data_IF_983819338298
#
_entry.id   IF_983819338298
#
_cell.length_a   1.000
_cell.length_b   1.000
_cell.length_c   1.000
_cell.angle_alpha   90.00
_cell.angle_beta   90.00
_cell.angle_gamma   90.00
#
_symmetry.space_group_name_H-M   'P 1'
#
loop_
_entity.id
_entity.type
_entity.pdbx_description
1 polymer ?
#
# COMPACT_ATOMS: atom_id res chain seq x y z
N UNK A 1 -4.55 6.60 52.93
CA UNK A 1 -5.35 7.93 52.30
C UNK A 1 -4.00 8.33 51.08
N UNK A 2 -5.04 9.51 50.60
CA UNK A 2 -4.77 10.34 49.06
C UNK A 2 -4.55 9.52 48.16
N UNK A 3 -5.82 8.82 47.55
CA UNK A 3 -5.25 8.58 46.44
C UNK A 3 -7.45 9.09 45.80
N UNK A 4 -8.05 9.57 46.41
CA UNK A 4 -9.51 10.05 46.02
C UNK A 4 -9.91 11.38 45.49
N UNK A 5 -8.54 12.55 45.15
CA UNK A 5 -8.89 13.66 45.44
C UNK A 5 -8.75 14.10 43.70
N UNK A 6 -8.18 13.39 43.02
CA UNK A 6 -7.68 13.95 42.18
C UNK A 6 -9.37 13.77 40.67
N UNK A 7 -9.60 12.75 40.94
CA UNK A 7 -11.15 12.89 39.97
C UNK A 7 -12.18 13.25 40.27
N UNK A 8 -12.25 14.11 40.85
CA UNK A 8 -13.55 15.19 41.25
C UNK A 8 -13.35 15.99 40.86
N UNK A 9 -11.70 16.79 39.91
CA UNK A 9 -11.78 17.63 38.94
C UNK A 9 -11.64 17.83 37.59
N UNK A 10 -11.77 16.30 37.10
CA UNK A 10 -12.26 15.84 35.90
C UNK A 10 -14.11 16.04 35.39
N UNK A 11 -14.66 15.50 36.14
CA UNK A 11 -16.17 15.35 36.15
C UNK A 11 -16.62 16.74 36.33
N UNK A 12 -15.91 18.40 36.62
CA UNK A 12 -16.58 18.94 36.89
C UNK A 12 -16.04 20.13 36.10
N UNK A 13 -14.84 20.08 35.39
CA UNK A 13 -14.65 20.54 33.97
C UNK A 13 -15.53 19.79 32.63
N UNK A 14 -16.00 18.88 33.02
CA UNK A 14 -16.38 17.47 31.61
C UNK A 14 -18.27 18.19 31.83
N UNK A 15 -18.55 18.98 32.83
CA UNK A 15 -20.03 19.07 33.34
C UNK A 15 -20.13 20.32 32.84
N UNK A 16 -19.39 21.51 33.05
CA UNK A 16 -19.57 23.00 32.85
C UNK A 16 -19.30 23.00 31.13
N UNK A 17 -18.33 22.09 30.58
CA UNK A 17 -18.47 22.31 28.74
C UNK A 17 -19.96 21.40 28.53
N UNK A 18 -20.70 20.95 28.71
CA UNK A 18 -21.81 20.37 28.75
C UNK A 18 -23.24 21.43 28.42
N UNK A 19 -23.04 22.55 29.68
CA UNK A 19 -23.96 22.95 30.07
C UNK A 19 -23.74 24.45 29.00
N UNK A 20 -22.49 24.85 28.31
CA UNK A 20 -21.92 25.89 27.64
C UNK A 20 -22.22 25.76 26.32
N UNK A 21 -22.87 24.50 26.22
CA UNK A 21 -23.23 24.12 24.07
C UNK A 21 -24.89 23.74 24.74
N UNK A 22 -25.78 24.13 25.12
CA UNK A 22 -27.06 23.84 25.47
C UNK A 22 -27.83 24.76 25.51
N UNK A 23 -27.27 25.90 25.47
CA UNK A 23 -28.51 27.60 25.91
C UNK A 23 -28.53 28.07 24.40
N UNK A 24 -29.40 28.49 23.44
CA UNK A 24 -29.81 29.45 22.80
C UNK A 24 -29.85 28.76 21.39
N UNK A 25 -30.74 29.31 20.40
CA UNK A 25 -31.53 28.50 19.14
C UNK A 25 -31.44 29.56 18.27
N UNK A 26 -32.28 28.97 17.05
CA UNK A 26 -32.24 29.11 15.76
C UNK A 26 -33.07 30.30 15.60
N UNK A 27 -32.80 30.93 14.26
CA UNK A 27 -33.78 31.22 13.39
C UNK A 27 -33.05 32.59 12.04
N UNK A 28 -33.63 32.45 11.22
CA UNK A 28 -34.15 33.36 10.06
C UNK A 28 -32.62 34.44 9.47
N UNK A 29 -32.73 34.39 8.35
CA UNK A 29 -32.89 35.23 6.86
C UNK A 29 -31.88 36.44 7.30
N UNK A 30 -30.81 36.73 6.28
CA UNK A 30 -31.13 37.80 5.25
C UNK A 30 -30.00 37.89 3.99
N UNK A 31 -30.72 38.60 3.01
CA UNK A 31 -29.49 39.00 1.80
C UNK A 31 -28.63 39.95 1.78
N UNK A 32 -28.16 40.04 1.44
CA UNK A 32 -27.44 41.90 0.41
C UNK A 32 -26.32 41.73 -0.58
N UNK A 33 -26.14 42.35 -1.67
CA UNK A 33 -25.26 42.63 -2.50
C UNK A 33 -24.25 43.74 -2.55
N UNK A 34 -23.90 43.80 -3.47
CA UNK A 34 -22.78 44.88 -3.88
C UNK A 34 -21.52 45.22 -2.38
N UNK A 35 -20.08 45.92 -3.20
CA UNK A 35 -20.12 46.15 -4.14
C UNK A 35 -18.17 46.92 -4.79
N UNK A 36 -18.07 47.45 -5.96
CA UNK A 36 -16.52 47.48 -6.13
C UNK A 36 -15.88 49.01 -5.58
N UNK A 37 -14.52 48.46 -5.76
CA UNK A 37 -13.63 49.74 -5.94
C UNK A 37 -13.00 50.67 -4.43
N UNK A 38 -11.94 50.27 -4.50
CA UNK A 38 -10.64 51.57 -4.40
C UNK A 38 -10.14 52.87 -3.49
N UNK A 39 -9.15 52.88 -3.40
CA UNK A 39 -8.42 54.36 -3.14
C UNK A 39 -8.26 55.00 -1.93
N UNK A 40 -6.73 54.40 -0.85
CA UNK A 40 -5.40 55.50 -0.32
C UNK A 40 -6.09 56.09 0.79
N UNK A 41 -5.37 56.29 1.70
CA UNK A 41 -3.80 56.65 1.34
C UNK A 41 -3.12 57.05 3.25
N UNK A 42 -1.65 57.43 2.96
CA UNK A 42 -0.84 58.32 3.92
C UNK A 42 -0.31 57.88 5.25
N UNK A 43 1.03 57.56 5.67
CA UNK A 43 1.50 58.52 6.78
C UNK A 43 2.44 58.31 6.79
N UNK A 44 3.69 59.20 6.71
CA UNK A 44 5.26 58.46 6.60
C UNK A 44 5.44 59.55 8.37
N UNK A 45 7.21 59.09 8.09
CA UNK A 45 8.19 59.65 9.33
C UNK A 45 9.69 59.27 8.33
N UNK A 46 10.37 60.43 8.82
CA UNK A 46 11.56 61.29 8.02
C UNK A 46 12.49 61.29 9.25
N UNK A 47 14.14 60.60 8.44
CA UNK A 47 15.40 61.98 8.78
C UNK A 47 16.34 61.20 7.93
N UNK A 48 17.29 62.36 7.81
CA UNK A 48 18.25 63.38 6.90
C UNK A 48 19.74 62.62 7.10
N UNK A 49 20.74 62.94 6.21
CA UNK A 49 20.69 63.29 4.80
C UNK A 49 22.21 63.24 4.41
N UNK A 50 22.24 64.47 3.11
CA UNK A 50 23.48 64.29 2.76
C UNK A 50 24.40 63.41 1.41
N UNK A 51 24.84 63.87 0.71
CA UNK A 51 24.58 64.96 -0.18
C UNK A 51 25.53 64.88 -1.67
N UNK A 52 25.03 66.25 -2.76
CA UNK A 52 25.23 66.48 -4.12
C UNK A 52 26.65 65.89 -4.70
N UNK A 53 26.32 65.36 -6.03
CA UNK A 53 27.67 66.52 -7.15
C UNK A 53 26.61 65.89 -8.82
N UNK A 54 27.00 66.46 -9.44
CA UNK A 54 26.72 66.87 -11.19
C UNK A 54 27.54 66.70 -12.16
N UNK A 55 27.53 66.32 -13.11
CA UNK A 55 28.16 67.23 -14.66
C UNK A 55 27.21 66.23 -15.66
N UNK A 56 26.69 66.57 -16.76
CA UNK A 56 27.41 67.89 -17.94
C UNK A 56 28.64 67.60 -19.13
N UNK A 57 28.34 67.87 -20.17
CA UNK A 57 27.46 68.06 -21.27
C UNK A 57 27.87 68.37 -22.83
N UNK A 58 27.14 67.99 -23.26
CA UNK A 58 27.30 68.60 -25.43
C UNK A 58 28.35 67.55 -25.83
N UNK A 59 28.86 67.87 -27.03
CA UNK A 59 28.14 67.77 -28.34
C UNK A 59 29.01 67.45 -29.15
N UNK A 60 28.56 67.13 -30.91
CA UNK A 60 29.34 66.70 -32.03
C UNK A 60 28.78 66.44 -33.22
N UNK A 61 28.44 67.22 -34.08
CA UNK A 61 28.67 66.59 -36.11
C UNK A 61 29.10 65.41 -36.66
N UNK A 62 28.03 65.47 -37.91
CA UNK A 62 28.53 64.10 -37.98
C UNK A 62 29.66 64.02 -39.45
N UNK A 63 30.28 63.18 -40.33
CA UNK A 63 30.50 63.24 -41.45
C UNK A 63 30.90 62.29 -42.51
N UNK A 64 30.18 61.85 -43.53
CA UNK A 64 30.44 61.27 -44.56
C UNK A 64 31.31 60.17 -45.25
N UNK A 65 30.68 58.77 -45.83
CA UNK A 65 31.28 58.44 -46.87
C UNK A 65 31.93 57.61 -47.11
N UNK A 66 32.22 55.94 -47.77
CA UNK A 66 32.16 55.81 -49.01
C UNK A 66 31.99 54.15 -48.92
N UNK A 67 31.74 53.62 -50.39
CA UNK A 67 31.25 52.26 -50.83
C UNK A 67 32.10 51.55 -51.04
N UNK A 68 31.93 50.27 -50.94
CA UNK A 68 32.34 49.22 -51.77
C UNK A 68 32.17 47.88 -51.63
N UNK A 69 31.55 46.90 -52.67
CA UNK A 69 30.39 45.48 -52.83
C UNK A 69 31.51 44.62 -51.87
N UNK A 70 31.01 43.56 -51.61
CA UNK A 70 31.51 42.21 -51.24
C UNK A 70 30.50 41.55 -50.69
N UNK A 71 30.23 40.29 -51.48
CA UNK A 71 29.40 39.52 -51.47
C UNK A 71 28.82 38.07 -50.34
N UNK A 72 27.64 38.17 -50.03
CA UNK A 72 27.13 37.56 -49.45
C UNK A 72 27.61 35.70 -49.24
N UNK A 73 28.31 35.96 -48.10
CA UNK A 73 28.15 34.40 -46.74
C UNK A 73 27.80 34.69 -45.75
N UNK A 74 27.15 35.01 -45.20
CA UNK A 74 26.33 34.78 -43.69
C UNK A 74 25.35 34.24 -43.75
N UNK A 75 24.31 34.59 -44.06
CA UNK A 75 22.56 34.49 -43.73
C UNK A 75 22.18 33.04 -43.64
N UNK A 76 22.54 32.10 -43.91
CA UNK A 76 21.99 30.61 -43.69
C UNK A 76 22.61 30.06 -42.42
N UNK A 77 23.46 30.37 -41.32
CA UNK A 77 23.86 29.69 -40.41
C UNK A 77 23.22 30.16 -39.15
N UNK A 78 22.36 30.90 -38.89
CA UNK A 78 21.24 31.27 -38.10
C UNK A 78 20.17 30.59 -38.22
N UNK A 79 19.34 30.45 -39.12
CA UNK A 79 18.51 30.18 -39.15
C UNK A 79 18.32 28.37 -38.55
N UNK A 80 19.21 27.60 -39.38
CA UNK A 80 19.73 26.25 -39.15
C UNK A 80 19.87 25.94 -37.48
N UNK A 81 20.36 26.77 -37.18
CA UNK A 81 20.66 26.91 -35.41
C UNK A 81 19.47 27.03 -34.51
N UNK A 82 18.47 27.86 -34.65
CA UNK A 82 17.18 27.55 -33.84
C UNK A 82 16.43 26.47 -33.88
N UNK A 83 16.44 25.68 -35.10
CA UNK A 83 15.27 24.87 -35.09
C UNK A 83 16.22 23.75 -34.79
N UNK A 84 17.58 23.44 -34.73
CA UNK A 84 17.81 22.51 -33.93
C UNK A 84 17.60 22.40 -32.47
N UNK A 85 17.68 23.63 -31.87
CA UNK A 85 17.70 23.77 -30.43
C UNK A 85 16.47 23.19 -29.94
N UNK A 86 15.14 24.12 -30.60
CA UNK A 86 13.89 23.00 -29.91
C UNK A 86 13.91 22.15 -30.28
N UNK A 87 14.08 21.51 -31.17
CA UNK A 87 14.19 19.43 -31.84
C UNK A 87 15.13 19.00 -30.95
N UNK A 88 15.85 19.58 -29.93
CA UNK A 88 16.97 18.81 -28.97
C UNK A 88 15.78 19.28 -27.86
N UNK A 89 15.37 20.02 -27.42
CA UNK A 89 14.79 20.36 -26.34
C UNK A 89 13.50 19.87 -25.96
N UNK A 90 12.71 19.78 -26.75
CA UNK A 90 11.70 18.90 -27.25
C UNK A 90 11.61 17.38 -26.98
N UNK A 91 12.94 16.95 -27.39
CA UNK A 91 13.74 15.41 -27.25
C UNK A 91 13.95 14.98 -26.07
N UNK A 92 14.35 15.81 -25.18
CA UNK A 92 15.01 15.84 -23.88
C UNK A 92 13.61 16.12 -22.98
N UNK A 93 12.30 16.46 -23.28
CA UNK A 93 11.44 16.59 -22.59
C UNK A 93 10.34 15.37 -22.86
N UNK A 94 10.35 14.95 -24.07
CA UNK A 94 9.71 13.53 -24.35
C UNK A 94 10.46 12.04 -23.23
N UNK A 95 12.03 12.32 -23.43
CA UNK A 95 12.40 11.63 -22.97
C UNK A 95 12.55 11.56 -21.56
N UNK A 96 12.53 12.51 -20.63
CA UNK A 96 12.12 12.46 -19.51
C UNK A 96 10.49 12.43 -19.01
N UNK A 97 9.55 12.20 -19.64
CA UNK A 97 8.62 12.12 -19.46
C UNK A 97 8.57 10.26 -19.68
N UNK A 98 8.58 9.72 -20.90
CA UNK A 98 8.80 8.86 -21.04
C UNK A 98 9.47 7.95 -19.71
N UNK A 99 10.39 8.47 -19.18
CA UNK A 99 11.77 7.71 -18.07
C UNK A 99 10.67 7.74 -16.73
N UNK A 100 9.66 9.03 -16.29
CA UNK A 100 8.72 9.06 -15.54
C UNK A 100 7.62 8.14 -15.70
N UNK A 101 7.30 8.07 -16.49
CA UNK A 101 6.26 7.07 -16.97
C UNK A 101 6.63 5.60 -16.87
N UNK A 102 7.94 5.15 -17.07
CA UNK A 102 8.55 3.53 -17.34
C UNK A 102 8.46 3.22 -16.35
N UNK A 103 9.02 4.63 -15.00
CA UNK A 103 9.30 4.45 -13.61
C UNK A 103 8.10 4.13 -12.49
N UNK A 104 7.21 4.63 -12.79
CA UNK A 104 5.39 4.59 -12.64
C UNK A 104 5.37 2.99 -13.10
N UNK A 105 4.99 2.85 -13.45
CA UNK A 105 4.51 1.41 -14.64
C UNK A 105 5.51 0.28 -14.33
N UNK A 106 6.70 0.16 -14.18
CA UNK A 106 7.93 -0.64 -13.52
C UNK A 106 7.49 -0.52 -11.97
N UNK A 107 7.07 0.70 -11.14
CA UNK A 107 7.01 0.21 -9.76
C UNK A 107 5.87 -0.30 -9.82
N UNK A 108 4.48 0.21 -9.94
CA UNK A 108 2.99 -0.43 -10.23
C UNK A 108 3.39 -1.59 -10.51
N UNK A 109 3.72 -2.16 -11.46
CA UNK A 109 3.91 -3.97 -11.66
C UNK A 109 4.53 -4.54 -11.37
N UNK A 110 5.49 -3.53 -10.47
CA UNK A 110 6.46 -4.90 -9.54
C UNK A 110 5.74 -5.17 -8.00
N UNK A 111 4.99 -4.19 -7.51
CA UNK A 111 3.98 -3.85 -6.52
C UNK A 111 2.47 -4.62 -6.22
N UNK A 112 2.30 -4.76 -7.61
CA UNK A 112 0.79 -5.46 -7.80
C UNK A 112 1.39 -6.99 -8.06
N UNK A 113 2.34 -7.42 -8.81
CA UNK A 113 3.39 -9.04 -8.36
C UNK A 113 3.00 -9.27 -6.93
N UNK A 114 3.81 -8.95 -6.23
CA UNK A 114 3.84 -8.90 -5.06
C UNK A 114 2.33 -9.35 -4.32
N UNK A 115 1.78 -8.10 -4.77
CA UNK A 115 0.17 -8.73 -4.08
C UNK A 115 -0.73 -9.90 -4.38
N UNK A 116 -0.54 -9.91 -6.12
CA UNK A 116 -0.56 -11.00 -6.19
C UNK A 116 -0.57 -12.35 -6.33
N UNK A 117 1.33 -12.72 -6.05
CA UNK A 117 2.17 -13.64 -5.26
C UNK A 117 1.66 -13.63 -3.83
N UNK A 118 1.35 -13.37 -2.95
CA UNK A 118 0.60 -13.22 -1.83
C UNK A 118 -0.76 -13.38 -1.95
N UNK A 119 -1.36 -13.34 -2.58
CA UNK A 119 -2.56 -14.39 -3.07
C UNK A 119 -2.86 -15.54 -3.64
N UNK A 120 -1.21 -16.19 -3.86
CA UNK A 120 -1.05 -17.30 -4.51
C UNK A 120 -1.39 -18.33 -3.69
N UNK A 121 -2.17 -19.70 -3.68
CA UNK A 121 -2.57 -20.97 -3.33
C UNK A 121 -1.19 -21.46 -2.48
N UNK A 122 -0.57 -21.92 -2.60
CA UNK A 122 1.35 -22.15 -2.01
C UNK A 122 1.46 -20.68 -0.75
N UNK A 123 1.32 -19.67 -1.09
CA UNK A 123 1.74 -18.39 -0.29
C UNK A 123 0.48 -18.55 0.95
N UNK A 124 -0.94 -18.60 0.66
CA UNK A 124 -1.72 -18.73 1.31
C UNK A 124 -2.01 -19.81 2.70
N UNK A 125 -1.46 -20.73 1.66
CA UNK A 125 -0.95 -22.54 2.44
C UNK A 125 0.24 -22.17 3.36
N UNK A 126 1.23 -21.26 3.07
CA UNK A 126 2.48 -21.57 3.93
C UNK A 126 2.22 -20.22 5.16
N UNK A 127 1.46 -19.33 5.01
CA UNK A 127 1.35 -18.01 5.95
C UNK A 127 0.34 -18.56 6.79
N UNK A 128 -0.52 -19.45 6.76
CA UNK A 128 -1.59 -20.46 7.73
C UNK A 128 -1.23 -21.54 8.32
N UNK A 129 0.02 -22.05 8.14
CA UNK A 129 0.59 -23.09 8.98
C UNK A 129 2.27 -22.09 9.42
N UNK A 130 2.51 -21.36 8.66
CA UNK A 130 3.67 -20.10 10.18
C UNK A 130 3.15 -19.31 10.64
N UNK A 131 1.46 -19.64 11.02
CA UNK A 131 0.94 -18.41 12.07
C UNK A 131 0.61 -19.34 13.07
N UNK A 132 0.73 -18.81 14.14
CA UNK A 132 -0.34 -19.35 15.27
C UNK A 132 -2.16 -19.37 15.00
N UNK A 133 -2.41 -20.09 14.68
CA UNK A 133 -4.19 -19.27 14.98
C UNK A 133 -5.03 -19.05 16.46
N UNK A 134 -4.24 -19.35 17.39
CA UNK A 134 -4.89 -19.00 18.72
C UNK A 134 -4.36 -17.73 18.92
N UNK A 135 -3.35 -17.03 18.82
CA UNK A 135 -2.79 -15.79 18.99
C UNK A 135 -3.66 -14.56 17.73
N UNK A 136 -4.45 -14.94 17.39
CA UNK A 136 -4.67 -14.10 16.22
C UNK A 136 -5.78 -13.39 17.15
N UNK A 137 -5.92 -12.02 17.44
CA UNK A 137 -6.68 -11.12 18.55
C UNK A 137 -8.32 -11.04 17.41
N UNK A 138 -9.19 -11.30 18.14
CA UNK A 138 -10.15 -10.75 17.62
C UNK A 138 -11.03 -9.74 17.99
N UNK A 139 -10.53 -9.06 19.04
CA UNK A 139 -11.35 -7.90 19.84
C UNK A 139 -11.89 -6.66 18.52
N UNK A 140 -11.18 -6.65 18.08
CA UNK A 140 -11.57 -5.17 16.64
C UNK A 140 -13.00 -5.67 16.41
N UNK A 141 -13.75 -7.01 15.89
CA UNK A 141 -14.82 -6.93 15.58
C UNK A 141 -15.81 -7.42 16.97
N UNK A 142 -15.68 -6.91 17.88
CA UNK A 142 -16.45 -6.78 18.79
C UNK A 142 -16.17 -5.06 19.04
N UNK A 143 -15.59 -4.39 18.35
CA UNK A 143 -15.92 -2.85 18.83
C UNK A 143 -14.78 -2.28 19.77
N UNK A 144 -13.67 -3.35 20.23
CA UNK A 144 -12.80 -3.07 21.50
C UNK A 144 -11.53 -2.13 20.38
N UNK A 145 -10.77 -1.25 21.11
CA UNK A 145 -9.86 -1.06 20.34
C UNK A 145 -7.98 -1.24 21.01
N UNK A 146 -8.40 -2.85 20.67
CA UNK A 146 -7.27 -3.64 21.30
C UNK A 146 -7.37 -5.03 20.71
N UNK A 147 -6.15 -6.19 21.26
CA UNK A 147 -5.88 -7.63 21.26
C UNK A 147 -6.51 -7.80 22.93
N UNK A 148 -8.22 -6.90 23.14
CA UNK A 148 -8.95 -7.92 24.20
C UNK A 148 -9.33 -9.32 24.43
N UNK A 149 -9.46 -9.98 22.96
CA UNK A 149 -9.42 -11.37 22.89
C UNK A 149 -8.78 -12.36 22.01
N UNK A 150 -8.29 -13.16 22.32
CA UNK A 150 -7.56 -13.87 21.30
C UNK A 150 -8.47 -15.00 20.74
N UNK A 151 -8.28 -15.64 20.12
CA UNK A 151 -9.40 -17.05 18.97
C UNK A 151 -9.24 -18.08 19.93
N UNK A 152 -8.18 -18.12 20.38
CA UNK A 152 -8.25 -19.60 21.66
C UNK A 152 -8.90 -18.94 23.05
N UNK A 153 -8.80 -17.88 23.11
CA UNK A 153 -10.07 -17.64 24.25
C UNK A 153 -11.19 -17.68 23.93
N UNK A 154 -11.91 -16.88 22.76
CA UNK A 154 -13.36 -17.21 22.08
C UNK A 154 -13.46 -18.48 21.66
N UNK A 155 -12.82 -19.65 21.07
CA UNK A 155 -13.17 -20.58 20.95
C UNK A 155 -13.23 -21.51 22.45
N UNK A 156 -12.39 -21.07 23.17
CA UNK A 156 -12.85 -22.09 24.49
C UNK A 156 -14.16 -21.02 25.66
N UNK A 157 -14.82 -20.17 25.26
CA UNK A 157 -16.15 -19.89 25.72
C UNK A 157 -16.94 -20.79 24.61
N UNK A 158 -16.29 -20.79 23.42
CA UNK A 158 -17.63 -21.21 22.24
C UNK A 158 -17.86 -23.38 22.94
N UNK A 159 -16.86 -23.84 23.11
CA UNK A 159 -17.16 -25.38 23.19
C UNK A 159 -17.47 -25.15 24.82
N UNK A 160 -17.34 -24.57 25.73
CA UNK A 160 -17.26 -24.51 27.22
C UNK A 160 -19.21 -23.76 27.42
N UNK A 161 -19.47 -23.50 26.14
CA UNK A 161 -20.76 -22.87 25.99
C UNK A 161 -22.32 -23.84 26.44
N UNK A 162 -21.75 -24.91 25.42
CA UNK A 162 -22.94 -25.95 26.14
C UNK A 162 -23.14 -26.78 27.69
N UNK A 163 -22.10 -25.77 28.72
CA UNK A 163 -22.17 -26.06 29.97
C UNK A 163 -21.59 -27.66 30.76
N UNK A 164 -21.55 -28.34 29.49
CA UNK A 164 -21.39 -29.98 29.57
C UNK A 164 -19.61 -30.14 29.83
N UNK A 165 -18.77 -29.35 29.32
CA UNK A 165 -17.85 -29.04 29.67
C UNK A 165 -16.66 -28.21 29.59
N UNK A 166 -16.07 -28.31 30.68
CA UNK A 166 -14.68 -26.85 30.99
C UNK A 166 -13.35 -27.69 30.53
N UNK A 167 -13.56 -26.90 29.26
CA UNK A 167 -11.85 -27.41 28.31
C UNK A 167 -11.22 -26.09 28.43
N UNK A 168 -9.65 -26.20 28.76
CA UNK A 168 -8.95 -25.03 28.48
C UNK A 168 -8.20 -24.35 27.73
N UNK A 169 -8.52 -22.98 28.08
CA UNK A 169 -7.56 -22.17 26.49
C UNK A 169 -6.41 -22.96 25.70
N UNK A 170 -5.39 -23.32 26.98
CA UNK A 170 -4.16 -23.96 26.28
C UNK A 170 -4.59 -25.19 25.59
N UNK A 171 -5.61 -26.18 25.55
CA UNK A 171 -6.46 -27.21 24.68
C UNK A 171 -7.06 -26.88 23.70
N UNK A 172 -7.82 -25.52 23.16
CA UNK A 172 -8.57 -25.67 22.44
C UNK A 172 -7.07 -24.09 21.54
N UNK A 173 -5.99 -23.85 22.23
CA UNK A 173 -4.81 -23.58 21.45
C UNK A 173 -4.72 -24.81 20.59
N UNK A 174 -3.96 -25.97 21.27
CA UNK A 174 -3.60 -26.97 20.66
C UNK A 174 -4.65 -27.45 19.35
N UNK A 175 -5.61 -27.30 19.55
CA UNK A 175 -6.94 -27.93 18.88
C UNK A 175 -6.92 -26.82 17.58
N UNK A 176 -6.19 -25.46 17.66
CA UNK A 176 -6.11 -24.59 16.63
C UNK A 176 -4.91 -24.78 15.31
N UNK A 177 -3.97 -25.50 16.09
CA UNK A 177 -2.53 -25.66 15.84
C UNK A 177 -2.65 -27.22 15.22
N UNK A 178 -3.66 -27.76 14.83
CA UNK A 178 -3.96 -29.14 14.12
C UNK A 178 -3.96 -28.90 12.87
N UNK A 179 -3.52 -29.87 12.29
CA UNK A 179 -2.93 -30.10 11.02
C UNK A 179 -4.94 -30.09 9.54
N UNK A 180 -5.85 -30.00 10.63
CA UNK A 180 -7.19 -30.82 10.23
C UNK A 180 -7.61 -29.10 10.09
N UNK A 181 -7.33 -28.21 11.13
CA UNK A 181 -7.50 -27.20 11.34
C UNK A 181 -7.02 -25.78 9.88
N UNK A 182 -5.73 -26.44 10.32
CA UNK A 182 -4.84 -25.26 9.28
C UNK A 182 -5.19 -25.76 7.90
N UNK A 183 -4.97 -26.91 7.48
CA UNK A 183 -5.66 -27.86 6.27
C UNK A 183 -7.17 -26.56 5.86
N UNK A 184 -8.23 -26.67 7.20
CA UNK A 184 -9.72 -26.14 6.62
C UNK A 184 -9.45 -24.26 6.79
N UNK A 185 -8.36 -24.05 7.25
CA UNK A 185 -8.03 -22.81 7.44
C UNK A 185 -7.73 -22.07 6.12
N UNK A 186 -6.51 -22.62 5.45
CA UNK A 186 -6.27 -22.76 4.70
C UNK A 186 -6.83 -22.97 3.31
N UNK A 187 -7.93 -23.41 3.12
CA UNK A 187 -8.75 -23.63 2.09
C UNK A 187 -9.55 -22.31 2.17
N UNK A 188 -10.26 -22.35 3.38
CA UNK A 188 -11.17 -21.15 3.30
C UNK A 188 -10.72 -19.63 3.10
N UNK A 189 -9.63 -19.15 3.51
CA UNK A 189 -8.57 -18.18 2.68
C UNK A 189 -8.36 -18.68 0.89
N UNK A 190 -8.19 -19.71 0.64
CA UNK A 190 -7.60 -20.13 -0.96
C UNK A 190 -9.23 -20.01 -1.51
N UNK A 191 -10.25 -19.91 -0.80
CA UNK A 191 -12.13 -19.82 -1.29
C UNK A 191 -11.68 -18.32 -1.24
N UNK A 192 -11.93 -17.54 -0.75
CA UNK A 192 -11.94 -16.13 -0.46
C UNK A 192 -10.85 -15.54 -1.05
N UNK A 193 -9.70 -15.82 -1.60
CA UNK A 193 -8.58 -15.46 -2.46
C UNK A 193 -9.29 -15.66 -3.79
N UNK A 194 -9.76 -16.70 -4.11
CA UNK A 194 -10.39 -17.25 -5.50
C UNK A 194 -10.98 -16.30 -5.57
N UNK A 195 -12.30 -16.06 -4.95
CA UNK A 195 -13.83 -15.46 -5.05
C UNK A 195 -13.32 -13.71 -5.27
N UNK A 196 -12.23 -13.19 -4.60
CA UNK A 196 -11.88 -12.20 -4.51
C UNK A 196 -11.42 -11.52 -5.68
N UNK A 197 -10.43 -12.78 -6.84
CA UNK A 197 -9.50 -12.52 -7.69
C UNK A 197 -10.72 -12.45 -9.11
N UNK A 198 -11.59 -14.13 -8.97
CA UNK A 198 -11.91 -14.35 -10.32
C UNK A 198 -13.65 -13.84 -10.01
N UNK A 199 -13.76 -13.93 -9.02
CA UNK A 199 -15.30 -13.84 -8.83
C UNK A 199 -16.35 -15.00 -8.45
N UNK A 200 -16.02 -16.02 -8.28
CA UNK A 200 -16.02 -17.69 -8.18
C UNK A 200 -17.38 -18.13 -7.13
N UNK A 201 -17.34 -17.37 -6.33
CA UNK A 201 -18.52 -17.24 -5.34
C UNK A 201 -19.06 -16.42 -4.46
N UNK A 202 -18.93 -16.38 -2.99
CA UNK A 202 -20.03 -16.01 -2.30
C UNK A 202 -18.85 -15.54 -1.33
N UNK A 203 -17.79 -15.77 -0.96
CA UNK A 203 -17.29 -15.47 -0.57
C UNK A 203 -17.53 -15.19 1.31
N UNK A 204 -17.72 -16.55 1.80
CA UNK A 204 -18.30 -16.78 3.04
C UNK A 204 -17.95 -18.80 3.94
N UNK A 205 -17.46 -18.44 5.32
CA UNK A 205 -17.88 -19.34 6.24
C UNK A 205 -18.94 -19.45 6.29
N UNK A 206 -19.80 -20.97 6.59
CA UNK A 206 -20.70 -20.84 6.89
C UNK A 206 -20.63 -21.61 8.75
N UNK A 207 -21.47 -21.44 9.58
CA UNK A 207 -21.19 -21.61 11.22
C UNK A 207 -21.46 -23.60 11.15
N UNK A 208 -21.82 -23.76 10.27
CA UNK A 208 -22.02 -25.08 9.79
C UNK A 208 -20.99 -25.76 9.21
N UNK A 209 -19.93 -25.40 8.27
CA UNK A 209 -18.63 -25.86 7.92
C UNK A 209 -17.76 -26.04 9.29
N UNK A 210 -18.18 -25.08 10.27
CA UNK A 210 -16.86 -25.23 11.51
C UNK A 210 -17.65 -26.03 12.23
N UNK A 211 -18.48 -26.50 12.40
CA UNK A 211 -19.35 -27.83 12.92
C UNK A 211 -19.29 -29.13 12.44
N UNK A 212 -19.51 -28.87 11.37
CA UNK A 212 -19.10 -30.14 10.36
C UNK A 212 -17.28 -30.70 10.30
N UNK A 213 -16.14 -29.48 10.41
CA UNK A 213 -15.07 -29.70 10.96
C UNK A 213 -14.88 -30.69 12.01
N UNK A 214 -15.29 -30.01 13.02
CA UNK A 214 -15.32 -30.78 14.41
C UNK A 214 -16.14 -32.09 14.48
N UNK A 215 -17.24 -32.33 14.09
CA UNK A 215 -17.58 -33.59 14.02
C UNK A 215 -16.81 -34.73 12.91
N UNK A 216 -16.72 -34.14 11.51
CA UNK A 216 -15.75 -34.87 10.72
C UNK A 216 -14.00 -35.55 11.37
N UNK A 217 -13.40 -34.44 12.63
CA UNK A 217 -12.38 -34.67 13.57
C UNK A 217 -13.11 -34.68 14.79
N UNK A 218 -13.94 -35.44 15.34
CA UNK A 218 -14.61 -35.66 16.71
C UNK A 218 -13.37 -36.21 17.30
N UNK A 219 -13.07 -37.63 16.86
CA UNK A 219 -11.60 -38.58 17.74
C UNK A 219 -10.88 -37.64 18.02
N UNK A 220 -10.19 -36.67 17.27
CA UNK A 220 -8.73 -36.16 17.11
C UNK A 220 -9.33 -35.22 18.46
N UNK A 221 -10.41 -34.19 18.31
CA UNK A 221 -10.91 -32.86 18.85
C UNK A 221 -11.14 -33.72 20.67
N UNK A 222 -11.62 -34.51 20.30
CA UNK A 222 -12.07 -35.16 22.15
C UNK A 222 -10.91 -35.48 22.79
N UNK A 223 -9.63 -36.12 22.26
CA UNK A 223 -8.73 -36.15 22.60
C UNK A 223 -7.96 -35.52 22.92
N UNK A 224 -7.72 -33.60 22.40
CA UNK A 224 -7.26 -33.19 22.48
C UNK A 224 -7.57 -32.07 23.79
N UNK A 225 -9.06 -31.84 23.71
CA UNK A 225 -9.92 -31.34 24.46
C UNK A 225 -10.29 -31.79 25.96
N UNK A 226 -9.64 -33.52 26.43
CA UNK A 226 -9.85 -34.42 26.89
C UNK A 226 -11.14 -34.76 27.27
N UNK A 227 -11.91 -34.47 26.41
CA UNK A 227 -13.43 -34.71 26.64
C UNK A 227 -13.76 -36.43 26.80
N UNK A 228 -12.88 -36.83 25.79
CA UNK A 228 -12.65 -38.61 25.74
C UNK A 228 -12.58 -39.17 27.35
N UNK A 229 -12.27 -38.15 28.24
CA UNK A 229 -11.66 -38.98 29.52
C UNK A 229 -13.11 -38.46 30.27
N UNK A 230 -13.68 -37.77 29.88
CA UNK A 230 -15.30 -37.38 30.64
C UNK A 230 -15.77 -38.54 30.84
N UNK A 231 -16.34 -38.94 32.21
CA UNK A 231 -17.38 -39.28 31.81
C UNK A 231 -18.80 -39.21 32.82
N UNK A 232 -19.92 -38.88 32.64
CA UNK A 232 -21.15 -38.09 32.71
C UNK A 232 -21.59 -39.84 33.08
N UNK A 233 -22.91 -39.90 34.49
CA UNK A 233 -23.33 -41.13 34.62
C UNK A 233 -24.47 -41.43 34.13
N UNK A 234 -24.58 -42.26 33.03
CA UNK A 234 -25.61 -42.46 32.43
C UNK A 234 -25.47 -41.55 30.82
N UNK A 235 -24.67 -41.00 30.60
CA UNK A 235 -24.62 -40.17 29.14
C UNK A 235 -23.43 -40.65 28.47
N UNK A 236 -23.85 -41.08 27.10
CA UNK A 236 -23.01 -41.57 26.15
C UNK A 236 -21.89 -40.47 25.95
N UNK A 237 -20.71 -40.79 25.43
CA UNK A 237 -20.02 -40.28 24.44
C UNK A 237 -20.65 -39.35 23.29
N UNK A 238 -21.64 -40.23 22.62
CA UNK A 238 -21.93 -39.00 21.43
C UNK A 238 -23.19 -38.22 21.82
N UNK A 239 -23.80 -38.30 23.23
CA UNK A 239 -24.77 -37.44 23.57
C UNK A 239 -24.01 -35.90 24.07
N UNK A 240 -22.80 -36.48 25.17
CA UNK A 240 -21.86 -35.65 24.99
C UNK A 240 -21.38 -34.94 24.06
N UNK A 241 -21.14 -35.71 23.04
CA UNK A 241 -20.33 -34.91 21.68
C UNK A 241 -21.87 -33.89 21.68
N UNK A 242 -22.71 -34.52 20.99
CA UNK A 242 -23.93 -33.74 20.13
C UNK A 242 -24.32 -32.26 20.97
N UNK A 243 -24.21 -32.39 22.64
CA UNK A 243 -24.68 -31.08 23.58
C UNK A 243 -23.21 -30.39 23.15
N UNK A 244 -22.49 -31.14 22.91
CA UNK A 244 -21.17 -29.43 22.59
C UNK A 244 -21.39 -29.20 21.92
N UNK A 245 -21.62 -29.73 20.59
CA UNK A 245 -21.97 -29.50 19.41
C UNK A 245 -23.11 -28.18 18.87
N UNK A 246 -24.20 -28.82 19.51
CA UNK A 246 -25.29 -28.22 19.37
C UNK A 246 -25.29 -26.84 20.46
N UNK A 247 -24.32 -26.82 21.79
CA UNK A 247 -24.21 -25.43 22.28
C UNK A 247 -23.14 -24.19 21.09
N UNK A 248 -21.83 -25.22 20.89
CA UNK A 248 -21.02 -24.58 20.09
C UNK A 248 -21.74 -24.00 18.69
N UNK A 249 -22.68 -24.72 18.52
CA UNK A 249 -23.43 -23.95 17.00
C UNK A 249 -24.24 -22.91 17.65
N UNK A 250 -25.77 -23.03 18.81
CA UNK A 250 -26.11 -21.82 19.13
C UNK A 250 -25.00 -20.77 19.64
N UNK A 251 -23.98 -20.87 20.15
CA UNK A 251 -23.51 -19.91 20.46
C UNK A 251 -22.25 -18.89 19.00
N UNK A 252 -21.99 -19.95 18.49
CA UNK A 252 -21.41 -18.89 16.99
C UNK A 252 -22.47 -18.38 16.28
N UNK A 253 -23.52 -18.98 16.25
CA UNK A 253 -24.65 -18.04 15.52
C UNK A 253 -25.36 -17.10 16.25
N UNK A 254 -25.13 -16.89 17.63
CA UNK A 254 -25.47 -15.44 18.29
C UNK A 254 -24.43 -14.53 18.37
N UNK A 255 -23.10 -15.15 18.14
CA UNK A 255 -21.71 -14.06 18.37
C UNK A 255 -21.76 -13.66 16.87
N UNK A 256 -21.57 -14.81 16.05
CA UNK A 256 -21.37 -14.20 14.33
C UNK A 256 -22.82 -13.84 13.24
N UNK A 257 -22.76 -12.59 13.56
CA UNK A 257 -24.05 -12.38 13.00
C UNK A 257 -23.83 -11.71 11.62
N UNK A 258 -23.90 -13.35 10.32
CA UNK A 258 -22.97 -13.52 9.56
C UNK A 258 -23.96 -12.83 8.43
N UNK A 259 -25.62 -12.01 9.03
CA UNK A 259 -26.34 -10.86 7.95
C UNK A 259 -25.41 -10.04 6.88
N UNK A 260 -24.57 -9.13 7.20
CA UNK A 260 -23.91 -8.39 6.86
C UNK A 260 -23.38 -8.48 5.32
N UNK A 261 -21.77 -9.03 5.93
CA UNK A 261 -20.71 -8.66 5.09
C UNK A 261 -20.22 -10.21 4.23
N UNK A 262 -20.87 -10.59 3.00
CA UNK A 262 -20.63 -11.37 2.44
C UNK A 262 -19.82 -10.69 1.67
N UNK A 263 -18.76 -11.16 0.83
CA UNK A 263 -18.14 -10.61 -0.16
C UNK A 263 -18.91 -10.85 -1.53
N UNK A 264 -20.13 -11.11 -1.83
CA UNK A 264 -20.68 -11.31 -2.88
C UNK A 264 -21.83 -9.98 -2.54
N UNK A 265 -22.17 -9.94 -1.44
CA UNK A 265 -22.64 -7.99 -0.93
C UNK A 265 -21.93 -6.96 -1.30
N UNK A 266 -20.57 -7.05 -0.55
CA UNK A 266 -19.46 -6.27 -0.90
C UNK A 266 -19.26 -5.92 -2.72
N UNK A 267 -19.16 -6.84 -3.51
CA UNK A 267 -19.34 -6.51 -4.51
C UNK A 267 -20.35 -6.12 -5.45
N UNK A 268 -21.80 -6.32 -4.66
CA UNK A 268 -22.95 -4.88 -4.98
C UNK A 268 -22.96 -4.27 -5.04
N UNK A 269 -22.30 -4.11 -3.78
CA UNK A 269 -22.36 -2.59 -3.24
C UNK A 269 -21.31 -1.82 -3.77
N UNK A 270 -19.89 -2.69 -4.15
CA UNK A 270 -18.93 -1.36 -4.82
C UNK A 270 -18.02 -1.98 -6.09
N UNK A 271 -19.47 -2.41 -6.65
CA UNK A 271 -19.25 -2.90 -8.08
C UNK A 271 -17.52 -2.53 -8.81
N UNK A 272 -17.62 -1.20 -8.84
CA UNK A 272 -16.48 -0.59 -9.58
C UNK A 272 -14.83 -0.54 -8.74
N UNK A 273 -14.87 -0.57 -7.35
CA UNK A 273 -13.62 -0.94 -6.63
C UNK A 273 -13.47 -2.14 -7.26
N UNK A 274 -14.56 -2.85 -6.65
CA UNK A 274 -13.75 -4.50 -7.09
C UNK A 274 -13.40 -4.67 -8.36
N UNK A 275 -14.02 -4.37 -9.61
CA UNK A 275 -13.60 -4.69 -10.99
C UNK A 275 -12.14 -4.03 -10.87
N UNK A 276 -12.36 -3.04 -10.98
CA UNK A 276 -10.59 -2.47 -10.66
C UNK A 276 -9.54 -2.87 -9.72
N UNK A 277 -9.71 -3.51 -9.00
CA UNK A 277 -9.10 -4.23 -7.84
C UNK A 277 -8.33 -6.07 -8.76
N UNK A 278 -9.37 -6.38 -8.61
CA UNK A 278 -9.40 -7.70 -9.54
C UNK A 278 -8.35 -7.58 -10.84
N UNK A 279 -8.74 -6.86 -11.83
CA UNK A 279 -8.30 -6.18 -13.17
C UNK A 279 -6.76 -5.91 -12.92
N UNK A 280 -6.71 -5.06 -11.96
CA UNK A 280 -5.26 -4.50 -11.68
C UNK A 280 -4.08 -5.72 -11.25
N UNK A 281 -4.87 -6.69 -9.75
CA UNK A 281 -4.16 -7.59 -9.94
C UNK A 281 -4.20 -9.15 -10.79
N UNK A 282 -4.95 -9.14 -11.87
CA UNK A 282 -4.58 -9.86 -12.92
C UNK A 282 -3.53 -10.08 -13.25
N UNK A 283 -2.39 -11.37 -13.70
CA UNK A 283 -1.21 -11.22 -14.79
C UNK A 283 -1.47 -10.55 -15.95
N UNK A 284 -2.73 -11.00 -16.15
CA UNK A 284 -2.55 -10.09 -18.06
C UNK A 284 -2.63 -8.16 -17.59
N UNK A 285 -2.72 -7.67 -16.43
CA UNK A 285 -2.98 -6.43 -16.60
C UNK A 285 -1.04 -5.87 -16.02
N UNK A 286 -0.69 -6.92 -15.47
CA UNK A 286 0.54 -6.73 -14.86
C UNK A 286 1.32 -6.60 -15.88
N UNK A 287 1.35 -8.12 -16.85
CA UNK A 287 2.25 -8.08 -17.75
C UNK A 287 2.24 -6.89 -18.71
N UNK A 288 0.70 -6.08 -18.78
CA UNK A 288 0.89 -4.97 -19.83
C UNK A 288 1.56 -4.06 -19.41
N UNK A 289 1.54 -3.76 -17.79
CA UNK A 289 2.36 -2.54 -17.28
C UNK A 289 3.99 -2.86 -17.38
N UNK A 290 4.43 -4.31 -17.53
CA UNK A 290 5.91 -4.11 -18.03
C UNK A 290 6.07 -4.18 -19.58
N UNK A 291 5.34 -4.42 -20.19
CA UNK A 291 5.28 -4.26 -21.69
C UNK A 291 4.99 -2.71 -21.95
N UNK A 292 4.32 -1.82 -21.27
CA UNK A 292 4.25 -0.66 -21.13
C UNK A 292 5.53 0.12 -20.81
N UNK A 293 6.75 -0.47 -19.49
CA UNK A 293 7.30 0.27 -19.28
C UNK A 293 8.59 -0.01 -20.49
N UNK A 294 8.82 -1.81 -20.96
CA UNK A 294 9.98 -2.13 -21.98
C UNK A 294 9.77 -0.93 -22.87
N UNK A 295 8.53 -1.10 -23.65
CA UNK A 295 8.50 0.27 -24.66
C UNK A 295 8.52 1.28 -24.61
N UNK A 296 9.10 1.89 -23.69
CA UNK A 296 9.02 3.30 -23.20
C UNK A 296 10.34 3.03 -23.03
N UNK A 297 11.12 2.32 -22.63
CA UNK A 297 12.80 1.66 -22.52
C UNK A 297 13.61 1.85 -24.35
N UNK A 298 12.89 1.37 -24.80
CA UNK A 298 13.01 0.61 -26.52
C UNK A 298 12.87 2.28 -27.00
N UNK A 299 11.77 3.28 -26.80
CA UNK A 299 11.71 4.39 -26.99
C UNK A 299 12.53 5.49 -26.76
N UNK A 300 13.03 5.48 -25.40
CA UNK A 300 14.11 5.90 -25.15
C UNK A 300 15.10 5.78 -25.55
N UNK A 301 15.61 4.33 -25.49
CA UNK A 301 17.00 3.93 -26.80
C UNK A 301 17.42 4.64 -27.88
N UNK A 302 15.86 3.96 -28.55
CA UNK A 302 16.14 4.93 -30.28
C UNK A 302 16.29 6.58 -30.43
N UNK A 303 15.45 7.04 -29.30
CA UNK A 303 15.80 8.44 -29.46
C UNK A 303 17.15 9.02 -28.70
N UNK A 304 17.66 8.28 -27.95
CA UNK A 304 19.06 8.68 -27.54
C UNK A 304 20.35 7.56 -28.04
N UNK A 305 20.16 6.99 -29.07
CA UNK A 305 21.04 5.78 -29.67
C UNK A 305 22.26 6.62 -30.31
N UNK A 306 22.14 7.99 -30.84
CA UNK A 306 23.35 8.88 -31.35
C UNK A 306 23.89 9.40 -30.09
N UNK A 307 23.72 8.98 -28.75
CA UNK A 307 24.49 9.33 -27.70
C UNK A 307 25.47 8.20 -26.69
N UNK A 308 24.83 7.17 -26.77
CA UNK A 308 24.69 5.95 -25.76
C UNK A 308 24.19 6.41 -24.55
N UNK A 309 22.74 7.65 -24.95
CA UNK A 309 22.61 7.63 -24.03
C UNK A 309 21.01 6.77 -23.30
N UNK A 310 20.39 6.45 -24.04
CA UNK A 310 19.80 5.27 -23.31
C UNK A 310 19.71 3.97 -22.54
N UNK A 311 20.82 3.20 -23.12
CA UNK A 311 21.40 2.29 -22.18
C UNK A 311 21.80 3.43 -20.21
N UNK A 312 22.20 4.50 -19.79
CA UNK A 312 22.28 5.13 -18.76
C UNK A 312 20.51 5.42 -18.31
N UNK A 313 19.38 5.76 -19.15
CA UNK A 313 18.57 5.73 -18.58
C UNK A 313 17.86 4.52 -18.06
N UNK A 314 17.90 3.82 -19.22
CA UNK A 314 17.38 2.14 -18.89
C UNK A 314 17.98 1.47 -17.14
N UNK A 315 19.58 1.85 -17.65
CA UNK A 315 20.03 1.44 -16.32
C UNK A 315 19.68 2.31 -14.44
N UNK A 316 19.41 3.27 -15.33
CA UNK A 316 18.71 3.99 -14.22
C UNK A 316 17.20 4.11 -14.19
N UNK A 317 16.42 3.58 -15.04
CA UNK A 317 14.91 3.03 -14.34
C UNK A 317 14.85 1.65 -13.23
N UNK A 318 15.67 1.28 -14.09
CA UNK A 318 16.05 -0.22 -13.29
C UNK A 318 16.84 -0.09 -12.23
N UNK A 319 17.93 0.42 -11.49
CA UNK A 319 18.28 0.53 -10.50
C UNK A 319 17.26 1.34 -9.65
N UNK A 320 16.46 2.32 -10.07
CA UNK A 320 15.74 3.39 -9.40
C UNK A 320 14.16 2.19 -8.60
N UNK A 321 13.95 0.99 -9.68
CA UNK A 321 12.63 -0.08 -9.24
C UNK A 321 13.48 -0.70 -8.36
N UNK A 322 15.05 -1.32 -8.31
CA UNK A 322 15.33 -2.24 -7.72
C UNK A 322 15.36 -1.55 -6.40
N UNK A 323 15.75 0.07 -6.15
CA UNK A 323 16.09 0.69 -4.81
C UNK A 323 14.50 0.76 -4.22
N UNK A 324 13.23 0.68 -4.85
CA UNK A 324 11.94 1.10 -4.58
C UNK A 324 12.01 -0.07 -3.67
N UNK A 325 12.10 -1.52 -4.22
CA UNK A 325 11.79 -2.70 -4.24
C UNK A 325 12.51 -3.22 -2.78
N UNK A 326 13.78 -2.80 -2.80
CA UNK A 326 14.68 -3.01 -1.34
C UNK A 326 14.27 -2.19 -0.13
N UNK A 327 13.52 -0.82 -0.36
CA UNK A 327 13.21 0.25 0.15
C UNK A 327 11.49 -0.47 0.70
N UNK A 328 10.74 -1.19 0.19
CA UNK A 328 9.51 -1.60 0.16
C UNK A 328 9.84 -2.71 1.12
N UNK A 329 10.72 -4.15 1.19
CA UNK A 329 11.18 -4.85 1.40
C UNK A 329 11.41 -4.45 3.21
N UNK A 330 12.45 -3.06 3.20
CA UNK A 330 12.83 -2.78 5.24
C UNK A 330 11.46 -2.30 5.30
N UNK A 331 10.31 -1.63 4.63
CA UNK A 331 9.45 -1.09 4.95
C UNK A 331 8.39 -2.21 5.31
N UNK A 332 8.10 -3.42 4.78
CA UNK A 332 7.84 -5.01 5.62
C UNK A 332 8.15 -5.32 6.95
N UNK A 333 9.32 -4.66 6.84
CA UNK A 333 9.86 -5.20 8.49
C UNK A 333 9.17 -4.62 9.68
N UNK A 334 8.60 -3.34 9.42
CA UNK A 334 8.19 -2.48 10.16
C UNK A 334 5.86 -2.56 10.18
N UNK A 335 5.82 -2.84 8.95
CA UNK A 335 4.10 -2.61 8.99
C UNK A 335 3.63 -3.74 9.67
N UNK A 336 4.09 -5.03 9.80
CA UNK A 336 3.16 -5.57 11.01
C UNK A 336 3.75 -4.91 12.34
N UNK A 337 4.49 -4.36 13.19
CA UNK A 337 3.89 -2.94 14.37
C UNK A 337 3.23 -2.17 13.82
N UNK A 338 3.15 -1.58 12.57
CA UNK A 338 2.17 -0.96 12.15
C UNK A 338 0.78 -1.23 12.70
N UNK A 339 0.36 -2.17 11.59
CA UNK A 339 -0.49 -2.99 11.72
C UNK A 339 -1.26 -3.73 12.92
N UNK A 340 -0.53 -4.40 13.59
CA UNK A 340 -1.15 -4.64 14.90
C UNK A 340 -1.58 -3.54 15.49
N UNK A 341 -1.01 -2.57 16.09
CA UNK A 341 -1.48 -1.33 16.32
C UNK A 341 -3.01 -1.23 15.66
N UNK A 342 -3.13 -0.67 14.40
CA UNK A 342 -4.30 -0.11 13.80
C UNK A 342 -5.51 -1.48 14.04
N UNK A 343 -5.35 -2.80 13.90
CA UNK A 343 -6.30 -3.19 13.44
C UNK A 343 -6.26 -4.82 14.67
N UNK A 344 -5.05 -4.93 15.34
CA UNK A 344 -4.98 -5.83 16.47
C UNK A 344 -5.27 -7.35 16.09
N UNK A 345 -5.04 -7.84 14.88
CA UNK A 345 -4.90 -8.73 13.79
C UNK A 345 -4.02 -10.39 14.96
N UNK A 346 -3.03 -9.14 15.76
CA UNK A 346 -1.91 -10.59 16.25
C UNK A 346 -0.26 -9.95 15.15
N UNK A 347 0.76 -9.64 16.18
CA UNK A 347 2.11 -9.29 15.29
C UNK A 347 2.33 -11.27 14.85
N UNK A 348 1.85 -11.99 15.64
CA UNK A 348 2.50 -13.40 14.48
C UNK A 348 1.74 -13.39 12.98
N UNK A 349 0.54 -13.28 13.23
CA UNK A 349 -0.40 -13.34 12.09
C UNK A 349 0.50 -12.26 11.29
N UNK A 350 0.75 -10.96 11.14
CA UNK A 350 1.15 -10.14 10.43
C UNK A 350 3.05 -10.61 9.75
N UNK A 351 3.83 -10.91 10.92
CA UNK A 351 4.92 -11.72 10.84
C UNK A 351 4.96 -12.90 9.18
N UNK A 352 4.07 -13.69 9.62
CA UNK A 352 3.95 -14.90 9.32
C UNK A 352 3.41 -14.46 7.33
N UNK A 353 2.53 -13.35 7.22
CA UNK A 353 2.53 -12.52 6.26
C UNK A 353 3.14 -12.10 5.21
N UNK A 354 4.24 -11.38 6.07
CA UNK A 354 5.48 -10.01 5.27
C UNK A 354 6.19 -10.81 5.18
N UNK A 355 7.01 -11.87 6.02
CA UNK A 355 8.05 -12.54 5.98
C UNK A 355 8.45 -13.06 4.73
N UNK A 356 7.32 -13.77 4.36
CA UNK A 356 7.65 -15.14 3.08
C UNK A 356 7.67 -13.33 1.70
N UNK A 357 7.02 -12.62 1.67
CA UNK A 357 7.15 -11.38 0.92
C UNK A 357 8.38 -10.72 0.61
N UNK A 358 9.20 -10.44 2.03
CA UNK A 358 10.44 -9.45 2.22
C UNK A 358 11.35 -10.31 1.69
N UNK A 359 11.52 -11.51 1.34
CA UNK A 359 12.42 -12.02 0.43
C UNK A 359 12.39 -12.43 -0.86
N UNK A 360 11.20 -12.01 -1.24
CA UNK A 360 10.83 -12.31 -3.01
C UNK A 360 11.10 -10.92 -3.38
N UNK A 361 10.96 -9.38 -2.70
CA UNK A 361 10.95 -8.17 -2.85
C UNK A 361 12.71 -8.15 -2.62
N UNK A 362 13.60 -8.48 -1.84
CA UNK A 362 14.59 -8.11 -1.44
C UNK A 362 16.11 -8.87 -2.80
N UNK A 363 15.32 -10.34 -3.22
CA UNK A 363 15.62 -11.05 -4.28
C UNK A 363 15.61 -10.36 -5.53
N UNK A 364 14.79 -10.11 -6.10
CA UNK A 364 14.12 -9.00 -7.47
C UNK A 364 14.67 -7.41 -7.33
N UNK A 365 14.35 -6.88 -5.96
CA UNK A 365 15.11 -6.24 -5.97
C UNK A 365 16.77 -5.71 -5.95
N UNK A 366 17.68 -6.39 -5.48
CA UNK A 366 18.98 -6.97 -5.92
C UNK A 366 19.50 -7.02 -7.20
N UNK A 367 18.43 -8.30 -7.60
CA UNK A 367 18.66 -8.76 -9.09
C UNK A 367 18.32 -7.64 -10.24
N UNK A 368 17.56 -6.65 -10.31
CA UNK A 368 16.51 -5.33 -10.82
C UNK A 368 17.81 -4.37 -11.01
N UNK A 369 18.76 -3.97 -9.31
CA UNK A 369 19.37 -3.23 -9.21
C UNK A 369 20.53 -3.30 -9.86
N UNK A 370 21.18 -4.86 -9.38
CA UNK A 370 22.28 -5.07 -10.17
C UNK A 370 22.54 -5.16 -11.75
N UNK A 371 21.23 -5.65 -12.22
CA UNK A 371 21.31 -5.43 -13.62
C UNK A 371 21.37 -3.85 -14.59
N UNK A 372 20.67 -2.96 -13.53
CA UNK A 372 20.43 -1.16 -13.61
C UNK A 372 22.25 -0.91 -13.62
N UNK A 373 22.67 -1.18 -12.57
CA UNK A 373 24.21 -1.30 -12.86
C UNK A 373 25.21 -1.38 -13.71
N UNK A 374 25.24 -2.84 -13.72
CA UNK A 374 25.89 -3.06 -14.74
C UNK A 374 25.02 -2.64 -15.98
N UNK A 375 24.15 -2.07 -16.53
CA UNK A 375 23.32 -1.66 -18.19
C UNK A 375 24.23 -0.05 -18.10
N UNK A 376 24.04 0.72 -16.83
CA UNK A 376 24.66 1.83 -16.53
C UNK A 376 26.18 1.95 -17.06
N UNK A 377 26.70 1.20 -16.40
CA UNK A 377 28.46 0.85 -16.83
C UNK A 377 28.49 0.46 -18.28
N UNK A 378 27.95 -0.19 -18.33
CA UNK A 378 27.98 -0.44 -20.11
C UNK A 378 27.58 0.57 -21.05
N UNK A 379 26.52 1.55 -20.65
CA UNK A 379 26.79 2.93 -21.29
C UNK A 379 27.69 3.89 -21.10
N UNK A 380 28.45 3.51 -19.95
CA UNK A 380 29.55 4.68 -19.45
C UNK A 380 30.44 4.30 -20.63
N UNK A 381 31.01 2.96 -20.74
CA UNK A 381 32.13 2.19 -20.84
C UNK A 381 31.95 2.90 -22.85
N UNK A 382 30.37 2.35 -23.52
CA UNK A 382 30.52 2.79 -25.21
C UNK A 382 30.44 4.41 -25.11
N UNK A 383 30.45 4.87 -24.62
CA UNK A 383 30.60 6.32 -24.53
C UNK A 383 32.00 7.00 -24.78
N UNK A 384 32.84 6.17 -23.53
CA UNK A 384 34.06 6.47 -23.14
C UNK A 384 34.80 6.14 -24.89
N UNK A 385 34.69 4.87 -25.12
CA UNK A 385 34.87 4.17 -26.86
C UNK A 385 34.75 5.08 -27.80
N UNK A 386 33.56 5.07 -27.77
CA UNK A 386 33.26 5.98 -29.29
C UNK A 386 33.77 7.41 -29.38
N UNK A 387 33.92 8.45 -27.94
CA UNK A 387 34.73 9.33 -27.61
C UNK A 387 36.53 9.10 -28.33
N UNK A 388 37.08 8.18 -27.85
CA UNK A 388 37.67 7.60 -28.65
C UNK A 388 38.29 7.25 -30.04
N UNK A 389 37.31 6.57 -30.68
CA UNK A 389 37.24 6.42 -31.92
C UNK A 389 37.09 7.59 -32.79
N UNK A 390 35.85 8.59 -31.77
CA UNK A 390 35.56 10.47 -32.92
C UNK A 390 36.84 11.07 -32.70
N UNK A 391 38.07 11.09 -31.67
CA UNK A 391 39.05 11.37 -31.73
C UNK A 391 40.23 11.36 -32.64
N UNK A 392 40.60 10.25 -33.12
CA UNK A 392 41.10 9.47 -33.88
C UNK A 392 40.77 9.07 -35.28
N UNK A 393 39.51 9.71 -35.41
CA UNK A 393 38.94 10.11 -36.80
C UNK A 393 39.11 11.86 -37.38
N UNK A 394 39.76 12.54 -36.03
CA UNK A 394 39.75 13.60 -36.35
C UNK A 394 41.52 14.29 -36.01
N UNK A 395 42.10 13.62 -35.94
CA UNK A 395 43.89 13.61 -35.35
C UNK A 395 43.95 12.63 -36.92
#
# INVERSE_FOLDING_TARGET
>A
MDAANENLNLLNITEQVRKTNAEQPENDVQEVQAGEENIATVQEENYAGQGVEQEAIQEGTPENVQETVGENIVVQAEKKKKVRTHASFAKNIVSITLFLLSLVFGITASTLYVVREALSREYVNQAVYDMTLGDIGIGFWYGYSGQEVTLDEYMTDVLNSSGVVNVQQKDVKRLLECEFVKTFTADRFNRYVSDFIYGTGEGTISVQEIIQLLDDNWSETARILGIDTLKHDGVSQEDIKKDILDGAYEKLVQDIHFGSFTLSNFRKEYPVVINAAHTMVSYPAIAAMVALAVLFWIIILFMNIRYCGGFRYIGRCMSLIGIVNLAAAGAMYVLPVVLNRLFGLGYGFYIAFFNLQVRKLLYAGAVILGCGILITLMGKILRKIRKRILRRKLT
#
